data_IF_231841903642
#
_entry.id   IF_231841903642
#
_cell.length_a   1.000
_cell.length_b   1.000
_cell.length_c   1.000
_cell.angle_alpha   90.00
_cell.angle_beta   90.00
_cell.angle_gamma   90.00
#
_symmetry.space_group_name_H-M   'P 1'
#
loop_
_entity.id
_entity.type
_entity.pdbx_description
1 polymer ?
#
# COMPACT_ATOMS: atom_id res chain seq x y z
N UNK A 1 -6.52 -19.60 -32.48
CA UNK A 1 -6.24 -19.25 -31.15
C UNK A 1 -7.33 -17.64 -31.26
N UNK A 2 -8.06 -18.13 -30.00
CA UNK A 2 -9.65 -17.79 -29.87
C UNK A 2 -9.01 -15.87 -29.08
N UNK A 3 -9.64 -15.17 -29.47
CA UNK A 3 -9.36 -13.41 -29.58
C UNK A 3 -9.89 -13.45 -27.66
N UNK A 4 -10.38 -13.91 -27.19
CA UNK A 4 -10.42 -13.79 -25.85
C UNK A 4 -9.69 -15.07 -25.01
N UNK A 5 -9.31 -16.09 -25.54
CA UNK A 5 -8.16 -16.77 -24.63
C UNK A 5 -6.72 -15.79 -25.08
N UNK A 6 -6.64 -15.11 -25.62
CA UNK A 6 -5.27 -13.84 -25.29
C UNK A 6 -5.49 -12.63 -24.67
N UNK A 7 -6.83 -12.46 -24.56
CA UNK A 7 -6.96 -11.56 -23.72
C UNK A 7 -7.11 -11.98 -22.60
N UNK A 8 -8.07 -12.97 -21.79
CA UNK A 8 -7.68 -13.74 -20.35
C UNK A 8 -6.40 -13.36 -20.16
N UNK A 9 -5.44 -14.02 -20.65
CA UNK A 9 -4.03 -14.19 -20.43
C UNK A 9 -3.25 -12.61 -19.84
N UNK A 10 -3.83 -11.64 -21.01
CA UNK A 10 -3.52 -10.29 -20.86
C UNK A 10 -4.02 -9.54 -19.25
N UNK A 11 -5.32 -10.21 -19.18
CA UNK A 11 -5.84 -10.06 -17.76
C UNK A 11 -5.27 -10.82 -16.26
N UNK A 12 -4.71 -12.16 -16.94
CA UNK A 12 -4.25 -12.56 -15.44
C UNK A 12 -3.04 -12.22 -15.77
N UNK A 13 -2.02 -11.18 -16.21
CA UNK A 13 -0.59 -10.56 -16.39
C UNK A 13 -1.04 -9.24 -15.26
N UNK A 14 -2.06 -8.69 -16.15
CA UNK A 14 -2.34 -7.56 -15.45
C UNK A 14 -3.28 -7.37 -13.93
N UNK A 15 -3.71 -8.20 -13.63
CA UNK A 15 -4.10 -8.58 -12.21
C UNK A 15 -2.72 -9.30 -11.24
N UNK A 16 -2.00 -9.94 -11.76
CA UNK A 16 -0.83 -10.15 -11.30
C UNK A 16 -0.05 -9.20 -10.60
N UNK A 17 0.28 -8.29 -11.52
CA UNK A 17 0.63 -6.73 -11.59
C UNK A 17 0.22 -5.49 -10.56
N UNK A 18 -1.06 -5.83 -10.33
CA UNK A 18 -1.46 -5.10 -9.70
C UNK A 18 -1.82 -5.56 -8.04
N UNK A 19 -1.30 -6.66 -7.80
CA UNK A 19 -1.20 -7.56 -6.92
C UNK A 19 -0.05 -7.39 -5.96
N UNK A 20 1.22 -7.23 -7.11
CA UNK A 20 2.38 -6.50 -6.83
C UNK A 20 2.39 -5.48 -6.56
N UNK A 21 1.62 -4.78 -6.98
CA UNK A 21 1.85 -3.07 -6.73
C UNK A 21 1.19 -3.06 -5.30
N UNK A 22 0.16 -3.74 -5.11
CA UNK A 22 -0.83 -3.89 -3.99
C UNK A 22 0.02 -3.95 -2.69
N UNK A 23 0.82 -5.43 -2.90
CA UNK A 23 1.76 -5.93 -1.53
C UNK A 23 3.12 -4.78 -1.23
N UNK A 24 3.73 -3.98 -2.35
CA UNK A 24 4.71 -3.10 -2.39
C UNK A 24 3.66 -1.86 -1.51
N UNK A 25 2.46 -1.04 -1.72
CA UNK A 25 2.04 -0.30 -0.90
C UNK A 25 1.66 -0.68 0.33
N UNK A 26 1.30 -2.43 0.87
CA UNK A 26 0.93 -2.66 1.76
C UNK A 26 2.48 -2.36 2.82
N UNK A 27 3.19 -2.73 2.20
CA UNK A 27 4.62 -2.75 2.94
C UNK A 27 5.19 -1.27 3.33
N UNK A 28 4.60 -0.43 2.49
CA UNK A 28 5.21 1.33 2.75
C UNK A 28 4.24 1.67 3.56
N UNK A 29 3.17 1.31 3.81
CA UNK A 29 2.33 1.61 4.79
C UNK A 29 2.71 0.97 6.20
N UNK A 30 3.33 -0.27 6.13
CA UNK A 30 3.73 -0.60 7.31
C UNK A 30 4.78 0.50 7.63
N UNK A 31 5.66 0.15 6.99
CA UNK A 31 6.31 1.41 7.02
C UNK A 31 6.37 2.75 8.16
N UNK A 32 5.75 3.08 7.28
CA UNK A 32 4.76 4.52 7.86
C UNK A 32 4.41 4.39 9.30
N UNK A 33 3.28 3.41 9.40
CA UNK A 33 3.09 3.09 10.76
C UNK A 33 3.86 3.05 11.49
N UNK A 34 5.29 2.03 11.28
CA UNK A 34 5.97 1.83 12.33
C UNK A 34 7.01 3.02 12.87
N UNK A 35 6.92 3.67 11.64
CA UNK A 35 7.66 5.26 12.17
C UNK A 35 6.69 5.96 12.79
N UNK A 36 5.43 6.12 12.61
CA UNK A 36 4.34 6.92 13.16
C UNK A 36 4.27 6.60 15.37
N UNK A 37 4.40 5.18 15.44
CA UNK A 37 4.52 4.80 16.64
C UNK A 37 5.69 5.33 17.39
N UNK A 38 7.10 4.76 16.52
CA UNK A 38 7.69 4.84 17.08
C UNK A 38 8.51 6.72 17.49
N UNK A 39 7.80 7.75 16.55
CA UNK A 39 7.64 8.78 17.19
C UNK A 39 6.64 9.07 18.42
N UNK A 40 5.34 8.53 18.15
CA UNK A 40 4.64 8.51 19.39
C UNK A 40 5.42 8.14 20.71
N UNK A 41 5.92 6.65 20.36
CA UNK A 41 7.01 6.45 22.18
C UNK A 41 8.01 7.25 22.32
N UNK A 42 8.88 7.92 21.25
CA UNK A 42 9.88 9.19 21.69
C UNK A 42 8.94 10.34 22.59
N UNK A 43 7.84 10.94 22.13
CA UNK A 43 7.48 12.34 22.02
C UNK A 43 6.84 11.54 23.55
N UNK A 44 6.37 10.64 24.06
CA UNK A 44 5.77 10.27 25.20
C UNK A 44 6.91 10.02 25.94
N UNK A 45 7.93 9.25 25.96
CA UNK A 45 8.76 9.27 26.56
C UNK A 45 9.76 10.31 27.00
N UNK A 46 9.74 11.57 25.98
CA UNK A 46 10.50 12.78 26.36
C UNK A 46 9.65 14.03 27.04
N UNK A 47 7.92 13.47 26.73
CA UNK A 47 6.97 14.19 27.96
C UNK A 47 7.50 13.63 29.54
N UNK A 48 7.24 12.44 29.51
CA UNK A 48 7.85 11.82 30.72
C UNK A 48 8.76 12.43 31.58
N UNK A 49 9.63 12.51 30.96
CA UNK A 49 10.97 12.64 31.40
C UNK A 49 11.15 14.01 32.02
N UNK A 50 10.84 15.08 30.61
CA UNK A 50 10.26 16.42 31.47
C UNK A 50 9.62 16.78 32.18
N UNK A 51 8.69 16.00 32.70
CA UNK A 51 7.82 16.31 33.55
C UNK A 51 8.21 15.75 34.97
N UNK A 52 9.07 14.67 34.90
CA UNK A 52 10.02 14.55 36.56
C UNK A 52 11.14 15.63 36.25
N UNK A 53 11.40 16.11 35.30
CA UNK A 53 12.66 17.16 35.80
C UNK A 53 12.25 18.27 36.26
N UNK A 54 10.51 18.84 35.73
CA UNK A 54 10.15 20.14 36.46
C UNK A 54 9.55 19.84 38.11
N UNK A 55 9.71 18.54 38.58
CA UNK A 55 9.41 18.06 39.83
C UNK A 55 7.85 18.51 40.20
N UNK A 56 7.06 17.24 40.89
CA UNK A 56 6.24 16.87 41.50
C UNK A 56 6.59 16.44 43.05
N UNK A 57 7.90 15.62 43.65
CA UNK A 57 7.65 15.08 44.12
C UNK A 57 9.13 15.61 45.75
N UNK A 58 9.68 16.95 44.91
CA UNK A 58 10.68 17.10 46.38
C UNK A 58 11.67 16.95 46.23
N UNK A 59 12.18 15.60 44.96
CA UNK A 59 13.52 15.38 44.68
C UNK A 59 15.03 15.98 44.53
N UNK A 60 15.76 16.57 45.42
CA UNK A 60 16.58 17.48 45.28
C UNK A 60 17.90 16.31 43.83
N UNK A 61 17.57 17.00 42.38
CA UNK A 61 18.67 16.27 41.87
C UNK A 61 20.03 17.42 42.04
N UNK A 62 20.80 16.19 41.90
CA UNK A 62 22.50 17.30 41.75
C UNK A 62 22.46 17.67 40.17
N UNK A 63 23.30 19.04 40.29
CA UNK A 63 23.84 19.43 39.24
C UNK A 63 24.04 18.24 38.18
N UNK A 64 24.85 17.62 38.40
CA UNK A 64 25.76 16.38 37.61
C UNK A 64 24.30 15.10 36.73
N UNK A 65 23.60 15.03 38.03
CA UNK A 65 21.70 14.46 37.21
C UNK A 65 21.33 14.95 36.02
N UNK A 66 20.92 16.57 36.32
CA UNK A 66 20.74 17.68 36.04
C UNK A 66 21.29 17.70 34.57
N UNK A 67 22.57 17.54 34.22
CA UNK A 67 23.32 17.97 33.10
C UNK A 67 23.48 16.17 32.46
N UNK A 68 23.16 15.27 33.13
CA UNK A 68 23.21 13.90 32.28
C UNK A 68 21.71 13.89 31.56
N UNK A 69 20.96 14.35 32.19
CA UNK A 69 19.56 14.62 31.64
C UNK A 69 18.97 15.18 30.94
N UNK A 70 19.62 16.23 30.12
CA UNK A 70 19.88 17.37 29.44
C UNK A 70 20.33 16.82 28.06
N UNK A 71 21.94 15.68 28.44
CA UNK A 71 22.21 15.62 27.53
C UNK A 71 21.14 14.54 26.70
N UNK A 72 20.27 13.43 27.17
CA UNK A 72 19.82 12.62 26.80
C UNK A 72 18.57 13.33 26.29
N UNK A 73 17.91 14.15 27.06
CA UNK A 73 16.97 14.62 26.22
C UNK A 73 17.17 15.40 25.08
N UNK A 74 18.39 16.12 24.78
CA UNK A 74 19.03 16.12 23.16
C UNK A 74 19.26 15.02 22.47
N UNK A 75 19.34 13.66 22.81
CA UNK A 75 19.57 12.71 21.94
C UNK A 75 18.18 11.86 21.63
N UNK A 76 16.97 12.52 22.65
CA UNK A 76 16.03 12.38 22.29
C UNK A 76 15.12 13.48 21.04
N UNK A 77 15.74 14.32 21.32
CA UNK A 77 15.54 15.40 20.32
C UNK A 77 15.95 15.11 19.08
N UNK A 78 17.48 14.60 19.17
CA UNK A 78 17.98 14.46 17.77
C UNK A 78 17.11 12.97 17.27
N UNK A 79 16.81 12.19 17.66
CA UNK A 79 16.43 10.97 17.11
C UNK A 79 15.22 11.22 16.63
N UNK A 80 13.91 12.15 17.64
CA UNK A 80 12.95 12.54 17.16
C UNK A 80 12.97 13.18 15.29
N UNK A 81 13.98 14.41 15.58
CA UNK A 81 14.30 14.94 14.09
C UNK A 81 14.49 14.03 12.77
N UNK A 82 15.34 12.51 13.55
CA UNK A 82 15.59 11.77 12.13
C UNK A 82 14.31 11.19 11.97
N UNK A 83 13.61 10.39 12.37
CA UNK A 83 12.54 9.47 12.66
C UNK A 83 11.09 10.51 11.93
N UNK A 84 11.10 11.74 12.32
CA UNK A 84 10.02 12.97 11.48
C UNK A 84 10.75 12.75 9.87
N UNK A 85 12.13 13.26 9.69
CA UNK A 85 12.07 12.57 8.17
C UNK A 85 12.30 11.59 7.49
N UNK A 86 12.17 10.60 8.67
CA UNK A 86 11.94 9.15 7.75
C UNK A 86 10.62 9.00 7.82
N UNK A 87 9.87 9.38 8.26
CA UNK A 87 8.06 9.80 8.47
C UNK A 87 8.01 10.74 6.92
N UNK A 88 8.36 11.90 6.85
CA UNK A 88 7.92 12.17 5.54
C UNK A 88 8.70 11.78 4.34
N UNK A 89 9.62 10.37 4.18
CA UNK A 89 10.19 9.92 3.09
C UNK A 89 9.49 8.77 2.86
N UNK A 90 8.50 8.28 4.03
CA UNK A 90 7.98 7.08 4.10
C UNK A 90 6.62 7.02 3.61
N UNK A 91 5.90 8.78 4.08
CA UNK A 91 4.80 9.33 3.37
C UNK A 91 4.35 9.53 2.01
N UNK A 92 5.87 10.17 1.41
CA UNK A 92 6.28 9.94 -0.37
C UNK A 92 5.99 9.04 -0.75
N UNK A 93 6.66 8.00 -0.22
CA UNK A 93 6.76 6.69 -1.05
C UNK A 93 5.63 5.99 -0.79
N UNK A 94 4.74 5.99 0.37
CA UNK A 94 3.48 5.44 0.38
C UNK A 94 2.49 6.06 -0.82
N UNK A 95 2.86 7.30 -1.06
CA UNK A 95 1.87 8.26 -2.04
C UNK A 95 1.93 7.67 -3.63
N UNK A 96 3.35 6.96 -3.66
CA UNK A 96 3.94 7.24 -4.97
C UNK A 96 3.47 5.81 -5.24
N UNK A 97 3.71 5.01 -4.33
CA UNK A 97 3.21 3.02 -4.45
C UNK A 97 1.42 3.24 -4.67
N UNK A 98 0.64 4.15 -3.99
CA UNK A 98 -0.99 4.23 -4.05
C UNK A 98 -0.53 4.95 -4.93
N UNK A 99 -0.54 5.88 -6.05
CA UNK A 99 -0.39 5.99 -7.20
C UNK A 99 -0.17 4.99 -8.48
N UNK A 100 0.56 4.50 -8.45
CA UNK A 100 1.13 2.67 -8.56
C UNK A 100 0.33 2.04 -9.21
N UNK A 101 -0.39 1.29 -7.81
CA UNK A 101 -1.35 0.29 -7.75
C UNK A 101 -2.56 0.87 -8.03
N UNK A 102 -2.96 2.34 -8.03
CA UNK A 102 -4.09 2.74 -8.38
C UNK A 102 -4.20 2.83 -10.22
N UNK A 103 -3.22 3.05 -10.75
CA UNK A 103 -2.84 2.90 -12.31
C UNK A 103 -2.62 1.27 -13.02
N UNK A 104 -1.93 0.55 -12.19
CA UNK A 104 -2.38 -0.75 -12.52
C UNK A 104 -3.57 -1.28 -12.42
N UNK A 105 -4.13 -1.16 -11.33
CA UNK A 105 -5.84 -1.84 -11.39
C UNK A 105 -6.67 -1.12 -12.22
N UNK A 106 -6.71 0.68 -12.45
CA UNK A 106 -7.56 0.65 -13.48
C UNK A 106 -7.42 -0.03 -14.88
N UNK A 107 -5.90 -0.28 -15.02
CA UNK A 107 -5.75 -1.15 -16.72
C UNK A 107 -6.04 -2.64 -16.33
N UNK A 108 -5.85 -3.15 -15.44
CA UNK A 108 -6.94 -4.37 -15.11
C UNK A 108 -8.20 -4.33 -15.11
N UNK A 109 -8.96 -3.68 -15.03
CA UNK A 109 -10.21 -3.53 -14.46
C UNK A 109 -10.79 -3.08 -15.95
N UNK A 110 -10.32 -2.15 -17.04
CA UNK A 110 -10.33 -2.14 -17.78
C UNK A 110 -10.15 -3.48 -19.22
N UNK A 111 -8.87 -4.22 -19.21
CA UNK A 111 -8.59 -5.38 -19.55
C UNK A 111 -9.46 -6.24 -19.20
N UNK A 112 -10.45 -6.54 -18.11
CA UNK A 112 -11.35 -6.69 -17.58
C UNK A 112 -12.57 -6.88 -18.32
N UNK A 113 -12.78 -5.82 -18.34
CA UNK A 113 -13.99 -5.42 -19.21
C UNK A 113 -14.13 -5.86 -20.99
N UNK A 114 -12.50 -5.64 -21.29
CA UNK A 114 -12.62 -5.81 -22.71
C UNK A 114 -12.26 -7.16 -22.88
N UNK A 115 -11.88 -8.33 -21.82
CA UNK A 115 -12.08 -10.29 -22.26
C UNK A 115 -13.25 -10.15 -22.30
N UNK A 116 -14.30 -9.81 -21.35
CA UNK A 116 -15.61 -10.12 -21.08
C UNK A 116 -16.24 -10.18 -22.23
N UNK A 117 -16.18 -8.98 -23.11
CA UNK A 117 -17.23 -8.37 -24.22
C UNK A 117 -16.67 -9.16 -25.58
N UNK A 118 -15.33 -9.67 -25.47
CA UNK A 118 -15.12 -10.36 -26.47
C UNK A 118 -15.32 -11.86 -26.29
N UNK A 119 -15.32 -12.61 -25.33
CA UNK A 119 -16.02 -13.95 -24.79
C UNK A 119 -17.83 -13.99 -24.97
N UNK A 120 -17.99 -12.92 -24.67
CA UNK A 120 -19.88 -12.64 -25.30
C UNK A 120 -20.01 -12.88 -26.08
N UNK A 121 -19.35 -11.93 -27.39
CA UNK A 121 -19.19 -12.05 -28.50
C UNK A 121 -18.81 -13.16 -29.20
N UNK A 122 -17.82 -13.92 -28.82
CA UNK A 122 -17.75 -15.36 -29.31
C UNK A 122 -18.35 -16.09 -29.27
N UNK A 123 -18.91 -16.08 -27.82
CA UNK A 123 -20.45 -17.10 -27.55
C UNK A 123 -21.14 -17.39 -28.61
N UNK A 124 -21.88 -15.98 -28.87
CA UNK A 124 -22.98 -15.74 -29.87
C UNK A 124 -22.85 -15.86 -30.88
N UNK A 125 -21.21 -15.75 -31.65
CA UNK A 125 -20.92 -16.16 -33.05
C UNK A 125 -21.16 -17.57 -33.35
N UNK A 126 -21.02 -18.49 -32.52
CA UNK A 126 -20.68 -19.85 -32.15
C UNK A 126 -22.40 -20.32 -32.07
N UNK A 127 -22.92 -19.65 -30.71
CA UNK A 127 -24.39 -19.89 -31.05
C UNK A 127 -24.98 -19.83 -32.27
N UNK A 128 -25.01 -18.66 -33.38
CA UNK A 128 -25.70 -18.33 -34.25
C UNK A 128 -24.75 -19.71 -35.67
N UNK A 129 -23.13 -20.20 -35.53
CA UNK A 129 -22.85 -21.13 -36.31
C UNK A 129 -23.65 -22.42 -36.43
N UNK A 130 -23.68 -22.64 -34.96
CA UNK A 130 -24.80 -23.99 -33.85
C UNK A 130 -26.03 -24.14 -34.67
N UNK A 131 -26.42 -23.41 -34.73
CA UNK A 131 -28.02 -22.91 -35.30
C UNK A 131 -28.39 -23.21 -36.36
N UNK A 132 -27.44 -22.24 -37.42
CA UNK A 132 -27.30 -22.92 -38.85
C UNK A 132 -26.98 -24.26 -39.46
N UNK A 133 -26.32 -24.76 -38.63
CA UNK A 133 -25.44 -26.38 -38.70
C UNK A 133 -27.09 -27.02 -38.44
N UNK A 134 -27.47 -26.71 -37.82
CA UNK A 134 -28.56 -27.47 -37.38
C UNK A 134 -29.62 -27.06 -38.22
N UNK A 135 -30.44 -26.27 -38.58
CA UNK A 135 -31.31 -25.67 -39.85
C UNK A 135 -30.82 -26.88 -41.42
N UNK A 136 -29.64 -26.69 -41.60
CA UNK A 136 -29.09 -27.02 -43.14
C UNK A 136 -28.83 -28.90 -42.83
N UNK A 137 -29.10 -29.15 -41.34
CA UNK A 137 -29.47 -30.52 -41.46
C UNK A 137 -31.01 -31.13 -41.74
N UNK A 138 -30.90 -31.72 -43.22
CA UNK A 138 -32.27 -32.55 -43.86
C UNK A 138 -33.22 -33.86 -43.07
N UNK A 139 -34.05 -32.49 -42.52
CA UNK A 139 -35.26 -33.47 -42.05
C UNK A 139 -35.26 -34.31 -43.08
N UNK A 140 -35.18 -36.20 -41.97
CA UNK A 140 -35.82 -37.24 -42.77
C UNK A 140 -36.91 -37.50 -42.53
#
# INVERSE_FOLDING_TARGET
MDRSKRLERLVDLSNTAERVAAQALARTNGDLQQYQTQLQELQAYRNEYQSALTGGDGVVITAYDAQKLRVFLQRIDAAIAQIEQMLANAERRCELEREAWMKKRLRADALEGVADRARHHEAGVAEQRLQREIDDLPHR
#
